data_IF_163058839928
#
_entry.id   IF_163058839928
#
_cell.length_a   1.000
_cell.length_b   1.000
_cell.length_c   1.000
_cell.angle_alpha   90.00
_cell.angle_beta   90.00
_cell.angle_gamma   90.00
#
_symmetry.space_group_name_H-M   'P 1'
#
loop_
_entity.id
_entity.type
_entity.pdbx_description
1 polymer ?
#
# COMPACT_ATOMS: atom_id res chain seq x y z
N UNK A 1 -15.44 -14.06 -16.24
CA UNK A 1 -13.96 -14.28 -16.69
C UNK A 1 -13.36 -13.08 -16.41
N UNK A 2 -13.22 -11.48 -16.63
CA UNK A 2 -12.61 -10.59 -15.96
C UNK A 2 -12.05 -10.82 -14.30
N UNK A 3 -12.97 -11.43 -13.26
CA UNK A 3 -12.54 -11.25 -11.68
C UNK A 3 -11.85 -12.37 -11.83
N UNK A 4 -11.32 -13.31 -12.55
CA UNK A 4 -10.37 -14.39 -12.90
C UNK A 4 -8.90 -13.87 -12.94
N UNK A 5 -8.66 -12.83 -14.30
CA UNK A 5 -7.91 -12.44 -14.46
C UNK A 5 -6.91 -12.02 -13.50
N UNK A 6 -7.85 -10.67 -12.68
CA UNK A 6 -7.94 -10.04 -11.63
C UNK A 6 -7.30 -10.79 -10.40
N UNK A 7 -7.86 -11.85 -10.42
CA UNK A 7 -6.54 -12.73 -9.29
C UNK A 7 -5.87 -12.74 -9.49
N UNK A 8 -5.87 -13.93 -10.46
CA UNK A 8 -4.17 -13.78 -11.05
C UNK A 8 -3.32 -13.21 -10.89
N UNK A 9 -3.57 -11.49 -11.59
CA UNK A 9 -2.33 -10.77 -11.42
C UNK A 9 -2.16 -9.83 -10.40
N UNK A 10 -3.16 -9.91 -9.14
CA UNK A 10 -2.62 -9.93 -8.09
C UNK A 10 -1.52 -10.83 -7.09
N UNK A 11 -1.99 -12.06 -7.79
CA UNK A 11 -1.27 -13.03 -7.14
C UNK A 11 0.47 -12.48 -7.93
N UNK A 12 0.31 -12.44 -9.58
CA UNK A 12 1.68 -12.26 -10.03
C UNK A 12 2.31 -11.26 -9.42
N UNK A 13 1.69 -10.41 -9.01
CA UNK A 13 2.41 -8.97 -8.63
C UNK A 13 2.93 -8.78 -7.29
N UNK A 14 1.99 -9.88 -6.68
CA UNK A 14 2.36 -9.94 -5.00
C UNK A 14 3.42 -11.14 -4.73
N UNK A 15 3.88 -11.72 -5.97
CA UNK A 15 4.85 -12.70 -6.24
C UNK A 15 6.51 -12.41 -6.26
N UNK A 16 6.93 -13.73 -5.78
CA UNK A 16 8.16 -13.30 -5.38
C UNK A 16 9.67 -12.41 -6.77
N UNK A 17 8.59 -12.75 -7.52
CA UNK A 17 9.46 -12.08 -9.22
C UNK A 17 8.99 -10.52 -9.35
N UNK A 18 8.00 -10.32 -8.67
CA UNK A 18 7.45 -8.82 -8.87
C UNK A 18 7.84 -8.16 -7.87
N UNK A 19 8.11 -8.68 -6.34
CA UNK A 19 7.48 -8.30 -4.80
C UNK A 19 6.74 -7.00 -5.28
N UNK A 20 5.48 -6.66 -5.91
CA UNK A 20 4.97 -5.02 -5.55
C UNK A 20 4.66 -4.71 -4.44
N UNK A 21 4.33 -5.64 -3.48
CA UNK A 21 4.05 -5.37 -1.84
C UNK A 21 5.29 -4.33 -1.61
N UNK A 22 6.90 -4.64 -1.73
CA UNK A 22 7.67 -3.69 -1.32
C UNK A 22 7.67 -2.52 -1.95
N UNK A 23 7.34 -2.60 -3.14
CA UNK A 23 6.53 -1.29 -4.16
C UNK A 23 6.08 -0.50 -3.59
N UNK A 24 5.26 -0.69 -3.33
CA UNK A 24 3.79 -0.18 -2.59
C UNK A 24 4.33 0.58 -1.47
N UNK A 25 4.89 -0.05 -0.51
CA UNK A 25 5.50 0.34 0.99
C UNK A 25 6.56 1.46 0.80
N UNK A 26 7.48 1.30 -0.28
CA UNK A 26 8.49 2.03 -0.56
C UNK A 26 7.95 3.55 -1.85
N UNK A 27 6.70 3.37 -2.01
CA UNK A 27 5.87 4.52 -2.55
C UNK A 27 5.17 4.97 -1.79
N UNK A 28 4.61 4.37 -1.28
CA UNK A 28 3.86 5.06 0.14
C UNK A 28 4.73 5.75 1.14
N UNK A 29 6.30 5.28 1.07
CA UNK A 29 7.01 6.48 1.91
C UNK A 29 7.57 7.95 1.31
N UNK A 30 7.60 7.60 -0.15
CA UNK A 30 7.60 8.62 -0.95
C UNK A 30 6.38 9.71 -1.06
N UNK A 31 5.23 9.50 -0.83
CA UNK A 31 4.28 10.04 -0.79
C UNK A 31 4.77 10.93 0.63
N UNK A 32 4.59 9.83 1.09
CA UNK A 32 4.62 10.56 3.08
C UNK A 32 5.57 11.63 3.19
N UNK A 33 6.91 11.33 2.69
CA UNK A 33 7.96 12.43 2.67
C UNK A 33 7.92 13.72 1.96
N UNK A 34 7.22 13.26 0.33
CA UNK A 34 6.49 14.47 -0.44
C UNK A 34 5.35 15.95 0.52
N UNK A 35 4.93 15.09 1.38
CA UNK A 35 3.68 15.67 2.38
C UNK A 35 3.58 16.71 3.01
N UNK A 36 5.13 17.18 2.93
CA UNK A 36 5.81 18.57 3.51
C UNK A 36 5.38 19.58 2.89
N UNK A 37 5.42 19.29 1.28
CA UNK A 37 5.51 20.50 0.11
C UNK A 37 4.24 20.71 -0.03
N UNK A 38 4.34 22.02 -1.23
CA UNK A 38 3.26 22.81 -1.63
C UNK A 38 1.97 22.00 -1.90
N UNK A 39 2.04 20.80 -2.26
CA UNK A 39 0.78 19.89 -2.53
C UNK A 39 -0.10 19.33 -2.11
N UNK A 40 -0.07 19.63 -0.81
CA UNK A 40 -0.17 18.47 0.43
C UNK A 40 -2.15 17.36 0.44
N UNK A 41 -2.75 18.37 -0.65
CA UNK A 41 -4.21 17.67 -0.89
C UNK A 41 -3.84 16.65 -1.92
N UNK A 42 -3.19 16.73 -3.20
CA UNK A 42 -2.81 15.26 -3.59
C UNK A 42 -2.11 14.62 -3.14
N UNK A 43 -1.57 14.23 -2.52
CA UNK A 43 -0.24 13.46 -1.78
C UNK A 43 -0.86 12.79 -0.68
N UNK A 44 -2.10 13.07 -0.03
CA UNK A 44 -3.14 12.57 0.54
C UNK A 44 -4.17 12.03 -0.09
N UNK A 45 -4.58 12.19 -1.18
CA UNK A 45 -4.71 11.07 -2.35
C UNK A 45 -4.43 10.04 -2.39
N UNK A 46 -3.40 10.15 -3.00
CA UNK A 46 -2.10 9.10 -3.72
C UNK A 46 -1.75 8.73 -2.28
N UNK A 47 -1.97 8.47 -0.73
CA UNK A 47 -1.41 8.03 0.27
C UNK A 47 -2.89 6.85 0.33
N UNK A 48 -3.92 7.63 0.17
CA UNK A 48 -5.10 6.87 0.52
C UNK A 48 -5.21 5.69 -0.54
N UNK A 49 -4.96 5.88 -1.98
CA UNK A 49 -4.71 4.99 -3.20
C UNK A 49 -3.98 4.04 -2.77
N UNK A 50 -2.82 4.65 -2.26
CA UNK A 50 -1.64 3.46 -2.09
C UNK A 50 -2.49 2.23 -0.86
N UNK A 51 -2.73 2.63 0.16
CA UNK A 51 -3.32 1.83 1.08
C UNK A 51 -4.70 1.07 0.71
N UNK A 52 -5.41 1.60 -0.51
CA UNK A 52 -6.55 0.92 -0.98
C UNK A 52 -5.71 -0.41 -2.27
N UNK A 53 -4.27 -0.04 -2.72
CA UNK A 53 -3.63 -0.79 -3.14
C UNK A 53 -3.57 -2.33 -2.25
N UNK A 54 -2.94 -1.73 -1.19
CA UNK A 54 -2.02 -2.83 -0.49
C UNK A 54 -3.77 -3.76 0.27
N UNK A 55 -4.72 -2.91 0.83
CA UNK A 55 -5.70 -3.42 1.51
C UNK A 55 -6.60 -4.32 0.00
N UNK A 56 -6.31 -4.23 -1.26
CA UNK A 56 -6.39 -4.76 -2.37
C UNK A 56 -5.72 -6.30 -2.51
N UNK A 57 -4.83 -6.28 -2.42
CA UNK A 57 -3.72 -7.62 -2.07
C UNK A 57 -3.65 -8.03 -1.09
N UNK A 58 -4.47 -8.02 0.04
CA UNK A 58 -4.63 -8.96 1.55
C UNK A 58 -6.05 -9.92 0.85
N UNK A 59 -6.87 -9.35 -0.54
CA UNK A 59 -7.38 -11.13 -0.90
C UNK A 59 -6.07 -12.22 -1.34
N UNK A 60 -5.20 -11.89 -1.64
CA UNK A 60 -4.20 -12.92 -1.95
C UNK A 60 -3.37 -13.75 -0.65
N UNK A 61 -3.41 -14.62 -0.21
CA UNK A 61 -3.01 -15.12 0.75
C UNK A 61 -1.57 -14.98 1.05
N UNK A 62 -0.49 -14.63 0.26
CA UNK A 62 0.68 -14.40 0.21
C UNK A 62 1.05 -12.96 0.74
N UNK A 63 -0.01 -12.12 0.48
CA UNK A 63 0.55 -10.61 0.77
C UNK A 63 0.55 -10.18 2.32
N UNK A 64 0.28 -10.87 3.32
CA UNK A 64 0.79 -10.76 4.75
C UNK A 64 2.07 -11.20 5.06
N UNK A 65 2.16 -12.24 4.67
CA UNK A 65 3.71 -12.68 4.27
C UNK A 65 4.72 -11.69 4.08
N UNK A 66 4.15 -11.49 2.34
CA UNK A 66 5.06 -10.48 1.48
C UNK A 66 5.34 -9.15 2.60
N UNK A 67 4.12 -8.74 2.89
CA UNK A 67 4.39 -7.23 3.77
C UNK A 67 5.35 -7.45 5.37
N UNK A 68 5.03 -8.67 5.94
CA UNK A 68 5.94 -9.39 7.22
C UNK A 68 7.13 -9.26 6.63
N UNK A 69 8.07 -9.83 5.51
CA UNK A 69 9.28 -10.00 5.33
C UNK A 69 9.84 -8.82 4.04
N UNK A 70 9.40 -8.00 4.07
CA UNK A 70 9.55 -6.73 3.48
C UNK A 70 10.86 -5.89 3.91
N UNK A 71 11.76 -5.34 2.69
CA UNK A 71 12.89 -4.61 2.86
C UNK A 71 12.20 -3.07 3.08
N UNK A 72 11.32 -2.45 2.70
CA UNK A 72 10.69 -1.65 3.08
C UNK A 72 10.08 -1.19 4.69
N UNK A 73 9.83 -2.58 5.31
CA UNK A 73 9.40 -2.33 6.57
C UNK A 73 8.08 -1.85 6.81
N UNK A 74 6.95 -2.14 7.83
CA UNK A 74 6.01 -1.84 7.89
C UNK A 74 5.74 -0.60 8.66
N UNK A 75 6.57 0.27 8.60
CA UNK A 75 6.68 1.76 9.59
C UNK A 75 5.90 2.52 8.85
N UNK A 76 5.94 2.90 7.50
CA UNK A 76 5.41 3.62 6.25
C UNK A 76 3.82 3.63 6.46
N UNK A 77 3.24 2.06 6.51
CA UNK A 77 2.09 1.63 6.75
C UNK A 77 1.40 2.11 8.30
N UNK A 78 1.96 2.05 9.59
CA UNK A 78 1.95 2.51 10.81
C UNK A 78 1.68 4.35 10.44
N UNK A 79 2.65 4.53 10.15
CA UNK A 79 2.68 6.21 10.09
C UNK A 79 1.09 6.78 9.47
N UNK A 80 0.82 6.06 8.62
CA UNK A 80 -0.54 6.42 8.32
C UNK A 80 -1.85 6.66 9.00
N UNK A 81 -1.64 5.87 10.43
CA UNK A 81 -2.82 5.97 11.13
C UNK A 81 -2.35 7.22 11.90
N UNK A 82 -1.13 8.32 11.85
CA UNK A 82 -1.24 9.38 11.64
C UNK A 82 -1.54 10.34 10.83
N UNK A 83 -2.13 9.92 9.36
CA UNK A 83 -2.73 10.51 8.32
C UNK A 83 -3.59 11.72 8.97
N UNK A 84 -3.59 12.93 8.10
CA UNK A 84 -4.65 14.34 8.43
C UNK A 84 -5.72 13.51 7.63
N UNK A 85 -5.98 12.41 7.05
CA UNK A 85 -7.17 11.96 6.36
C UNK A 85 -7.74 10.93 7.06
N UNK A 86 -8.89 10.88 7.70
CA UNK A 86 -9.76 10.19 8.50
C UNK A 86 -9.66 8.30 7.59
N UNK A 87 -9.92 8.68 6.31
CA UNK A 87 -9.98 7.48 5.44
C UNK A 87 -8.36 6.96 5.69
N UNK A 88 -7.87 7.45 5.42
CA UNK A 88 -6.46 6.45 5.57
C UNK A 88 -5.95 6.24 6.87
N UNK A 89 -6.60 6.69 7.97
CA UNK A 89 -6.34 6.58 9.30
C UNK A 89 -7.33 4.93 9.31
N UNK A 90 -8.19 5.24 9.13
CA UNK A 90 -9.34 3.68 9.53
C UNK A 90 -8.71 2.68 8.53
N UNK A 91 -8.30 2.76 7.40
CA UNK A 91 -7.70 1.90 6.63
C UNK A 91 -6.44 1.27 6.95
N UNK A 92 -5.63 2.09 7.57
CA UNK A 92 -4.43 1.58 7.96
C UNK A 92 -4.74 0.67 9.04
N UNK A 93 -5.35 0.63 10.02
CA UNK A 93 -6.17 -0.19 10.88
C UNK A 93 -6.91 -1.21 10.69
N UNK A 94 -6.78 -1.71 9.57
CA UNK A 94 -8.15 -2.63 9.58
C UNK A 94 -6.90 -3.72 8.59
#
# INVERSE_FOLDING_TARGET
MVFSLFFSFVQEFVSPSLDGITGLLELLKTIQTAQSGTNRRTTMVEELACLQCISHCLRCQETPRRLASSSAGLYTLAASIMSNLNKSRVLALQ
#
